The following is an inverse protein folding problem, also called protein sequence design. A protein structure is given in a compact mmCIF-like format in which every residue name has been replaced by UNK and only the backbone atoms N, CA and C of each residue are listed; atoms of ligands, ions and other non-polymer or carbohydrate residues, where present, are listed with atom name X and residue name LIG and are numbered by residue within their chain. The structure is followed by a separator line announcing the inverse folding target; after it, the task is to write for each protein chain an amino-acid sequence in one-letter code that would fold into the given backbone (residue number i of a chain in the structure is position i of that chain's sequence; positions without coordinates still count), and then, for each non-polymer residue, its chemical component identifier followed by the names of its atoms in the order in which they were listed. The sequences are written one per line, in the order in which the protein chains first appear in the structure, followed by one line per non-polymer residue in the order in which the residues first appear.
data_IF_359746286624
#
_entry.id   IF_359746286624
#
_cell.length_a   1.000
_cell.length_b   1.000
_cell.length_c   1.000
_cell.angle_alpha   90.00
_cell.angle_beta   90.00
_cell.angle_gamma   90.00
#
_symmetry.space_group_name_H-M   'P 1'
#
loop_
_entity.id
_entity.type
_entity.pdbx_description
1 polymer ?
#
# COMPACT_ATOMS: atom_id res chain seq x y z
N UNK A 1 55.72 -18.18 11.21
CA UNK A 1 54.74 -19.54 12.04
C UNK A 1 53.46 -18.75 12.91
N UNK A 2 52.38 -18.44 12.30
CA UNK A 2 50.79 -17.80 13.00
C UNK A 2 50.44 -18.92 13.76
N UNK A 3 50.49 -19.30 14.69
CA UNK A 3 49.64 -20.24 15.16
C UNK A 3 47.80 -19.50 14.97
N UNK A 4 46.97 -20.04 14.51
CA UNK A 4 45.95 -20.02 14.54
C UNK A 4 45.64 -20.72 15.88
N UNK A 5 44.89 -20.27 16.69
CA UNK A 5 43.77 -20.39 17.90
C UNK A 5 42.90 -20.73 17.37
N UNK A 6 42.61 -22.21 17.18
CA UNK A 6 40.94 -22.67 17.17
C UNK A 6 40.22 -22.64 18.30
N UNK A 7 39.80 -21.79 17.94
CA UNK A 7 38.16 -22.06 18.89
C UNK A 7 37.23 -22.98 19.14
N UNK A 8 37.81 -24.00 20.49
CA UNK A 8 36.70 -24.83 20.54
C UNK A 8 35.41 -24.75 20.37
N UNK A 9 34.97 -25.82 19.10
CA UNK A 9 33.86 -25.80 18.87
C UNK A 9 32.63 -26.14 19.90
N UNK A 10 32.94 -26.68 21.05
CA UNK A 10 31.94 -26.91 22.27
C UNK A 10 31.40 -25.52 22.90
N UNK A 11 32.13 -24.49 22.80
CA UNK A 11 31.88 -23.48 23.53
C UNK A 11 30.93 -22.46 22.79
N UNK A 12 31.20 -22.46 21.16
CA UNK A 12 30.42 -21.82 20.70
C UNK A 12 28.59 -22.19 20.45
N UNK A 13 28.74 -23.78 20.51
CA UNK A 13 27.39 -24.48 20.71
C UNK A 13 26.46 -24.36 21.80
N UNK A 14 27.46 -23.73 22.70
CA UNK A 14 26.73 -23.83 24.45
C UNK A 14 26.52 -21.93 24.58
N UNK A 15 27.11 -21.28 23.68
CA UNK A 15 26.60 -20.10 23.47
C UNK A 15 25.39 -19.78 22.58
N UNK A 16 25.44 -20.48 21.67
CA UNK A 16 24.53 -20.16 20.67
C UNK A 16 23.30 -20.92 21.51
N UNK A 17 23.43 -22.09 22.18
CA UNK A 17 22.19 -22.69 22.72
C UNK A 17 21.88 -21.46 23.61
N UNK A 18 22.75 -20.99 24.49
CA UNK A 18 22.08 -19.66 25.61
C UNK A 18 21.44 -18.75 25.06
N UNK A 19 21.85 -17.90 23.81
CA UNK A 19 20.99 -17.20 22.77
C UNK A 19 19.75 -17.46 22.77
N UNK A 20 19.40 -18.72 21.92
CA UNK A 20 18.25 -19.36 21.58
C UNK A 20 17.81 -19.71 22.82
N UNK A 21 17.64 -19.98 24.31
CA UNK A 21 16.61 -19.85 25.09
C UNK A 21 16.73 -18.33 25.70
N UNK A 22 17.76 -17.46 25.57
CA UNK A 22 17.34 -16.04 26.03
C UNK A 22 16.12 -15.42 25.32
N UNK A 23 16.39 -15.88 23.63
CA UNK A 23 16.02 -15.35 23.29
C UNK A 23 13.95 -15.79 22.70
N UNK A 24 13.89 -17.33 23.18
CA UNK A 24 12.98 -17.50 23.06
C UNK A 24 11.86 -17.62 24.68
N UNK A 25 12.99 -16.88 25.66
CA UNK A 25 12.46 -16.57 26.74
C UNK A 25 11.80 -14.82 26.80
N UNK A 26 12.04 -14.13 25.77
CA UNK A 26 11.59 -13.02 25.79
C UNK A 26 10.00 -12.62 24.65
N UNK A 27 8.84 -12.74 25.18
CA UNK A 27 7.48 -12.65 25.11
C UNK A 27 7.72 -11.85 23.45
N UNK A 28 7.85 -12.42 22.24
CA UNK A 28 7.62 -11.38 20.93
C UNK A 28 6.41 -11.51 20.63
N UNK A 29 6.18 -9.87 20.10
CA UNK A 29 5.03 -9.88 19.27
C UNK A 29 5.07 -9.70 17.58
N UNK A 30 4.48 -10.77 16.88
CA UNK A 30 4.85 -11.24 15.45
C UNK A 30 3.38 -10.35 14.96
N UNK A 31 3.83 -9.57 14.40
CA UNK A 31 3.09 -8.49 13.27
C UNK A 31 2.63 -9.27 11.79
N UNK A 32 1.74 -9.50 11.50
CA UNK A 32 0.92 -10.34 10.84
C UNK A 32 1.67 -9.28 9.46
N UNK A 33 2.09 -10.05 8.45
CA UNK A 33 2.88 -9.48 7.09
C UNK A 33 2.18 -9.65 5.76
N UNK A 34 1.89 -8.64 4.70
CA UNK A 34 1.36 -9.70 3.18
C UNK A 34 0.12 -10.26 3.69
N UNK A 35 -1.20 -9.32 4.19
CA UNK A 35 -2.53 -9.82 4.26
C UNK A 35 -2.67 -9.61 2.35
N UNK A 36 -2.12 -8.43 2.09
CA UNK A 36 -2.53 -8.45 0.47
C UNK A 36 -0.86 -8.24 -0.33
N UNK A 37 -0.76 -8.91 -1.15
CA UNK A 37 0.64 -8.50 -1.89
C UNK A 37 0.72 -7.38 -2.48
N UNK A 38 -0.74 -5.94 -2.88
CA UNK A 38 -0.12 -4.87 -2.73
C UNK A 38 -0.93 -3.81 -2.06
N UNK A 39 -0.62 -2.39 -2.20
CA UNK A 39 -1.33 -1.93 -1.68
C UNK A 39 -2.66 -1.40 -2.62
N UNK A 40 -2.81 -2.00 -3.61
CA UNK A 40 -4.33 -1.25 -4.11
C UNK A 40 -4.72 -2.94 -4.65
N UNK A 41 -6.46 -3.11 -4.33
CA UNK A 41 -6.85 -4.20 -5.66
C UNK A 41 -7.35 -3.56 -6.42
N UNK A 42 -7.11 -3.45 -7.99
CA UNK A 42 -7.80 -2.64 -9.30
C UNK A 42 -7.95 -1.43 -8.85
N UNK A 43 -8.98 -0.75 -8.39
CA UNK A 43 -9.30 0.39 -8.45
C UNK A 43 -9.10 1.23 -6.72
N UNK A 44 -9.77 -0.05 -5.83
CA UNK A 44 -9.47 0.61 -3.91
C UNK A 44 -8.62 0.11 -3.72
N UNK A 45 -8.36 0.96 -2.78
CA UNK A 45 -6.80 0.38 -1.61
C UNK A 45 -7.05 -0.82 -0.53
N UNK A 46 -6.07 -1.50 -0.60
CA UNK A 46 -6.14 -2.72 0.46
C UNK A 46 -5.47 -1.97 1.49
N UNK A 47 -5.44 -3.11 2.57
CA UNK A 47 -5.22 -2.93 4.14
C UNK A 47 -3.20 -2.51 3.98
N UNK A 48 -2.77 -2.58 3.09
CA UNK A 48 -1.02 -2.44 3.53
C UNK A 48 -0.73 -1.37 2.70
N UNK A 49 0.71 -0.93 3.64
CA UNK A 49 0.99 0.25 3.01
C UNK A 49 2.32 0.24 2.06
N UNK A 50 2.84 1.17 1.58
CA UNK A 50 4.42 1.19 1.31
C UNK A 50 4.95 1.12 2.59
N UNK A 51 6.86 0.98 2.96
CA UNK A 51 6.92 0.82 3.99
C UNK A 51 7.77 2.44 4.28
N UNK A 52 8.09 2.37 5.29
CA UNK A 52 8.37 3.57 5.60
C UNK A 52 9.61 4.09 5.04
N UNK A 53 9.67 5.32 4.31
CA UNK A 53 11.21 5.78 3.94
C UNK A 53 10.64 5.34 2.48
N UNK A 54 10.20 4.42 2.04
CA UNK A 54 10.00 3.62 0.35
C UNK A 54 8.63 4.58 -0.65
N UNK A 55 9.19 5.08 -1.79
CA UNK A 55 8.73 5.58 -2.87
C UNK A 55 8.37 4.26 -3.84
N UNK A 56 7.02 4.20 -3.96
CA UNK A 56 6.23 3.37 -5.14
C UNK A 56 5.26 4.15 -6.32
N UNK A 57 6.11 4.02 -6.89
CA UNK A 57 5.93 4.80 -8.76
C UNK A 57 5.02 4.10 -9.05
N UNK A 58 3.77 4.43 -9.52
CA UNK A 58 2.75 3.65 -10.22
C UNK A 58 2.30 4.22 -11.62
N UNK A 59 2.25 3.42 -13.15
CA UNK A 59 1.45 3.32 -14.15
C UNK A 59 0.64 2.13 -13.79
N UNK A 60 -0.81 3.03 -13.90
CA UNK A 60 -1.47 2.37 -14.20
C UNK A 60 -2.68 2.28 -15.59
N UNK A 61 -2.63 1.13 -16.57
CA UNK A 61 -3.72 1.77 -17.36
C UNK A 61 -4.97 0.75 -17.51
N UNK A 62 -5.73 1.05 -17.39
CA UNK A 62 -7.35 0.97 -18.06
C UNK A 62 -7.43 0.59 -19.68
N UNK A 63 -8.09 -0.67 -19.93
CA UNK A 63 -8.45 -0.38 -21.26
C UNK A 63 -9.95 -0.49 -21.55
N UNK A 64 -10.53 0.62 -22.40
CA UNK A 64 -12.03 0.10 -22.39
C UNK A 64 -12.86 -0.66 -22.81
N UNK A 65 -13.89 -0.45 -23.06
CA UNK A 65 -14.87 -2.21 -23.57
C UNK A 65 -14.13 -2.68 -25.01
N UNK A 66 -14.23 -4.31 -24.71
CA UNK A 66 -13.57 -4.85 -25.55
C UNK A 66 -14.67 -5.59 -26.23
N UNK A 67 -16.06 -5.19 -26.71
CA UNK A 67 -17.34 -5.15 -27.50
C UNK A 67 -16.94 -4.42 -28.59
N UNK A 68 -16.15 -3.31 -28.67
CA UNK A 68 -15.54 -2.87 -29.94
C UNK A 68 -14.54 -3.44 -30.89
N UNK A 69 -14.71 -4.87 -30.52
CA UNK A 69 -13.91 -5.94 -31.19
C UNK A 69 -12.22 -5.61 -31.96
N UNK A 70 -11.92 -5.74 -33.28
CA UNK A 70 -11.03 -5.35 -33.71
C UNK A 70 -10.60 -4.21 -34.05
N UNK A 71 -11.52 -3.39 -34.02
CA UNK A 71 -12.22 -2.23 -35.14
C UNK A 71 -11.57 -0.98 -34.05
N UNK A 72 -12.15 -1.29 -32.76
CA UNK A 72 -10.96 -0.32 -31.00
C UNK A 72 -10.10 -0.88 -30.73
N UNK A 73 -9.37 -2.29 -31.35
CA UNK A 73 -8.50 -3.11 -30.76
C UNK A 73 -8.63 -3.68 -29.43
N UNK A 74 -10.02 -4.35 -28.97
CA UNK A 74 -10.17 -4.43 -27.80
C UNK A 74 -10.12 -3.92 -26.90
N UNK A 75 -10.39 -2.23 -27.25
CA UNK A 75 -10.71 -1.31 -25.94
C UNK A 75 -9.25 -0.77 -25.67
N UNK A 76 -8.21 -0.81 -26.22
CA UNK A 76 -6.81 -0.39 -26.16
C UNK A 76 -6.62 1.10 -26.92
N UNK A 77 -7.90 1.78 -27.55
CA UNK A 77 -8.14 3.22 -28.30
C UNK A 77 -8.72 3.77 -27.07
N UNK A 78 -9.31 3.57 -26.53
CA UNK A 78 -9.97 4.39 -25.41
C UNK A 78 -9.49 3.89 -24.33
N UNK A 79 -8.01 3.36 -24.07
CA UNK A 79 -7.15 3.52 -23.09
C UNK A 79 -7.11 4.77 -22.14
N UNK A 80 -7.42 4.51 -20.78
CA UNK A 80 -6.56 5.81 -19.79
C UNK A 80 -5.59 5.34 -18.89
N UNK A 81 -4.68 5.96 -18.86
CA UNK A 81 -3.37 5.93 -17.92
C UNK A 81 -3.37 7.15 -16.75
N UNK A 82 -3.46 6.22 -15.75
CA UNK A 82 -2.93 6.95 -14.21
C UNK A 82 -0.84 6.96 -13.59
N UNK A 83 -0.97 7.84 -13.89
CA UNK A 83 0.33 7.87 -13.05
C UNK A 83 0.71 8.79 -11.67
N UNK A 84 0.92 7.67 -10.58
CA UNK A 84 1.30 7.96 -9.38
C UNK A 84 1.98 7.77 -8.51
N UNK A 85 2.24 8.50 -7.32
CA UNK A 85 3.36 8.09 -6.70
C UNK A 85 3.04 7.83 -5.15
N UNK A 86 3.03 6.86 -4.58
CA UNK A 86 2.65 5.98 -3.40
C UNK A 86 4.21 6.23 -1.99
N UNK A 87 4.00 7.19 -1.10
CA UNK A 87 4.86 6.91 -0.08
C UNK A 87 4.87 7.08 1.20
N UNK A 88 5.75 5.98 1.57
CA UNK A 88 5.74 5.59 2.98
C UNK A 88 6.36 6.53 3.93
N UNK A 89 5.12 7.20 4.84
CA UNK A 89 6.23 8.05 5.73
C UNK A 89 6.47 7.59 6.81
N UNK A 90 5.34 6.44 7.36
CA UNK A 90 5.99 5.37 8.23
C UNK A 90 5.56 4.45 7.68
N UNK A 91 5.67 2.81 8.42
CA UNK A 91 4.78 1.63 8.37
C UNK A 91 3.67 1.81 8.60
N UNK A 92 2.81 3.02 9.54
CA UNK A 92 1.51 2.99 9.80
C UNK A 92 0.71 4.47 8.73
N UNK A 93 1.38 5.22 8.13
CA UNK A 93 1.58 6.28 7.49
C UNK A 93 1.97 6.22 6.28
N UNK A 94 0.86 6.57 5.29
CA UNK A 94 1.56 6.38 3.59
C UNK A 94 0.62 7.39 3.08
N UNK A 95 1.11 8.54 2.08
CA UNK A 95 0.85 9.24 1.24
C UNK A 95 0.66 9.00 -0.40
N UNK A 96 -0.23 9.58 -0.80
CA UNK A 96 0.29 9.41 -2.71
C UNK A 96 -0.49 10.43 -3.04
N UNK A 97 -0.09 11.02 -4.51
CA UNK A 97 -0.57 11.71 -5.38
C UNK A 97 -0.78 10.67 -6.74
N UNK A 98 -1.27 11.28 -7.20
CA UNK A 98 -1.17 10.49 -9.00
C UNK A 98 -2.30 11.83 -10.19
N UNK A 99 -2.28 10.99 -11.04
CA UNK A 99 -2.92 11.84 -12.59
C UNK A 99 -3.33 11.73 -13.42
N UNK A 100 -5.14 11.30 -13.26
CA UNK A 100 -5.16 10.39 -14.78
C UNK A 100 -5.10 11.04 -16.05
N UNK A 101 -5.39 10.28 -17.04
CA UNK A 101 -5.85 10.75 -18.53
C UNK A 101 -7.27 11.25 -18.32
N UNK A 102 -8.14 10.50 -17.43
CA UNK A 102 -9.69 10.31 -17.64
C UNK A 102 -10.19 11.22 -16.91
N UNK A 103 -10.84 12.15 -17.02
CA UNK A 103 -11.19 13.38 -17.07
C UNK A 103 -9.60 14.48 -16.39
N UNK A 104 -8.53 14.49 -17.28
CA UNK A 104 -7.94 14.82 -16.39
C UNK A 104 -7.59 15.38 -15.01
N UNK A 105 -7.92 13.78 -14.24
CA UNK A 105 -8.38 14.25 -12.74
C UNK A 105 -6.28 14.08 -11.84
N UNK A 106 -6.71 15.13 -11.34
CA UNK A 106 -5.67 14.77 -10.57
C UNK A 106 -6.42 14.43 -8.84
N UNK A 107 -5.23 13.51 -8.26
CA UNK A 107 -5.62 12.77 -6.91
C UNK A 107 -4.79 13.16 -5.79
N UNK A 108 -4.96 13.22 -4.81
CA UNK A 108 -4.39 12.72 -3.32
C UNK A 108 -5.03 11.99 -2.43
N UNK A 109 -4.23 11.53 -1.76
CA UNK A 109 -4.48 11.07 -0.79
C UNK A 109 -3.91 10.50 0.86
N UNK A 110 -3.96 10.32 1.86
CA UNK A 110 -3.92 10.03 2.99
C UNK A 110 -3.81 8.52 3.53
N UNK A 111 -3.71 7.74 3.99
CA UNK A 111 -3.96 6.25 4.40
C UNK A 111 -2.87 6.07 5.69
N UNK A 112 -3.58 5.82 6.69
CA UNK A 112 -3.16 5.44 7.81
C UNK A 112 -3.77 4.15 8.56
N UNK A 113 -2.80 3.27 9.53
CA UNK A 113 -3.16 2.08 9.79
C UNK A 113 -2.70 2.38 11.71
N UNK A 114 -4.13 2.50 11.68
CA UNK A 114 -4.71 2.24 13.23
C UNK A 114 -4.54 1.00 13.88
N UNK A 115 -4.48 -0.17 13.42
CA UNK A 115 -4.35 -1.85 14.20
C UNK A 115 -3.64 -2.53 12.63
N UNK A 116 -2.74 -3.39 13.47
CA UNK A 116 -2.11 -4.21 12.74
C UNK A 116 -2.38 -5.69 13.62
N UNK A 117 -3.11 -6.85 12.80
CA UNK A 117 -2.86 -8.01 12.98
C UNK A 117 -1.77 -8.42 13.68
N UNK A 118 -1.85 -9.40 14.77
CA UNK A 118 -0.53 -9.27 15.55
C UNK A 118 -0.59 -11.13 16.16
N UNK A 119 0.36 -11.73 16.93
CA UNK A 119 0.34 -13.12 17.08
C UNK A 119 1.14 -13.24 19.06
N UNK A 120 1.22 -13.47 19.66
CA UNK A 120 2.35 -13.70 20.81
C UNK A 120 1.86 -12.58 21.60
N UNK A 121 3.07 -11.78 21.90
CA UNK A 121 2.66 -11.08 23.53
C UNK A 121 1.78 -10.01 23.14
N UNK A 122 1.34 -9.09 22.05
CA UNK A 122 0.10 -8.98 21.98
C UNK A 122 -0.74 -9.42 20.76
N UNK A 123 -1.51 -10.02 21.24
CA UNK A 123 -2.81 -10.61 20.38
C UNK A 123 -3.76 -9.82 19.77
N UNK A 124 -3.63 -9.35 18.50
CA UNK A 124 -4.68 -8.05 18.02
C UNK A 124 -5.21 -9.26 16.55
N UNK A 125 -6.45 -9.46 16.52
CA UNK A 125 -6.81 -10.48 15.58
C UNK A 125 -7.20 -10.14 14.40
N UNK A 126 -7.14 -8.67 13.82
CA UNK A 126 -7.51 -7.84 12.84
C UNK A 126 -6.44 -6.81 12.06
N UNK A 127 -6.70 -6.31 11.32
CA UNK A 127 -5.82 -5.20 10.75
C UNK A 127 -6.99 -4.18 10.41
N UNK A 128 -6.84 -2.44 10.74
CA UNK A 128 -7.64 -1.65 10.45
C UNK A 128 -6.90 -0.17 9.63
N UNK A 129 -7.21 0.01 8.88
CA UNK A 129 -6.85 0.92 8.27
C UNK A 129 -7.78 2.40 8.27
N UNK A 130 -7.56 3.34 8.16
CA UNK A 130 -8.73 4.62 7.54
C UNK A 130 -7.97 5.11 6.30
N UNK A 131 -8.72 5.52 5.12
CA UNK A 131 -8.58 6.05 4.00
C UNK A 131 -9.27 7.51 4.11
N UNK A 132 -8.41 8.52 3.38
CA UNK A 132 -8.68 9.23 3.18
C UNK A 132 -8.40 10.28 1.81
N UNK A 133 -9.50 10.17 0.66
CA UNK A 133 -8.66 10.90 -1.02
C UNK A 133 -9.78 12.30 -0.98
N UNK A 134 -8.94 12.96 -1.75
CA UNK A 134 -9.21 14.11 -2.43
C UNK A 134 -9.01 14.47 -4.04
N UNK A 135 -9.82 14.18 -5.46
CA UNK A 135 -10.05 14.50 -6.30
C UNK A 135 -10.62 15.59 -7.06
N UNK A 136 -9.45 15.98 -7.71
CA UNK A 136 -10.23 17.66 -8.59
C UNK A 136 -9.55 17.11 -9.84
N UNK A 137 -10.67 17.64 -10.83
CA UNK A 137 -11.29 17.77 -11.98
C UNK A 137 -10.83 19.08 -12.51
N UNK A 138 -10.10 18.72 -13.55
CA UNK A 138 -9.05 19.77 -14.49
C UNK A 138 -9.88 19.94 -15.79
N UNK A 139 -11.10 19.18 -16.21
CA UNK A 139 -11.21 19.65 -17.77
C UNK A 139 -12.24 21.14 -17.72
N UNK A 140 -12.17 21.68 -18.86
CA UNK A 140 -12.96 23.16 -18.90
C UNK A 140 -14.32 23.09 -18.59
N UNK A 141 -14.63 24.48 -18.28
CA UNK A 141 -15.96 24.40 -18.24
C UNK A 141 -16.95 24.12 -19.45
N UNK A 142 -17.95 23.25 -19.31
CA UNK A 142 -18.92 22.77 -20.47
C UNK A 142 -19.51 24.30 -21.04
N UNK A 143 -19.65 25.10 -20.05
CA UNK A 143 -20.32 26.22 -20.31
C UNK A 143 -19.64 27.50 -19.38
N UNK A 144 -18.58 27.95 -20.32
CA UNK A 144 -18.02 29.20 -19.56
C UNK A 144 -18.35 30.59 -19.20
N UNK A 145 -19.71 30.88 -19.64
CA UNK A 145 -20.31 31.80 -19.44
C UNK A 145 -21.15 31.73 -17.89
N UNK A 146 -21.50 31.19 -17.27
CA UNK A 146 -21.85 30.29 -16.24
C UNK A 146 -20.77 30.57 -15.06
N UNK A 147 -21.60 31.02 -14.01
CA UNK A 147 -20.72 31.01 -12.74
C UNK A 147 -20.51 29.91 -12.15
N UNK A 148 -19.35 29.51 -12.47
CA UNK A 148 -19.02 27.79 -12.18
C UNK A 148 -18.13 28.43 -10.72
N UNK A 149 -17.85 27.34 -9.92
CA UNK A 149 -17.68 27.17 -8.40
C UNK A 149 -16.59 26.23 -8.71
N UNK A 150 -14.97 26.46 -8.16
CA UNK A 150 -14.02 25.29 -8.14
C UNK A 150 -14.70 24.12 -7.35
N UNK A 151 -15.33 24.27 -6.67
CA UNK A 151 -15.27 23.52 -5.63
C UNK A 151 -16.09 22.46 -5.78
N UNK A 152 -17.31 22.87 -7.16
CA UNK A 152 -17.87 21.22 -7.78
C UNK A 152 -16.78 20.74 -8.47
N UNK A 153 -15.49 21.14 -8.51
CA UNK A 153 -14.22 19.96 -8.98
C UNK A 153 -13.84 19.14 -8.11
N UNK A 154 -13.93 19.43 -6.89
CA UNK A 154 -13.38 18.92 -5.83
C UNK A 154 -13.85 17.29 -5.43
N UNK A 155 -13.76 16.44 -5.35
CA UNK A 155 -14.45 15.04 -4.67
C UNK A 155 -13.67 14.88 -3.68
N UNK A 156 -14.08 14.18 -2.36
CA UNK A 156 -13.56 13.74 -1.12
C UNK A 156 -14.37 11.75 -1.31
N UNK A 157 -13.42 11.06 -0.83
CA UNK A 157 -13.57 9.70 -0.62
C UNK A 157 -13.09 9.26 0.83
N UNK A 158 -14.00 9.07 1.66
CA UNK A 158 -13.36 7.98 2.75
C UNK A 158 -13.71 6.59 3.08
N UNK A 159 -12.77 6.21 3.71
CA UNK A 159 -13.17 4.68 3.32
C UNK A 159 -11.90 4.00 4.77
N UNK A 160 -12.72 2.91 5.50
CA UNK A 160 -12.76 2.24 6.81
C UNK A 160 -12.21 0.85 6.22
N UNK A 161 -10.87 0.37 6.37
CA UNK A 161 -10.23 -0.81 5.83
C UNK A 161 -10.46 -1.54 6.77
N UNK A 162 -10.76 -2.90 6.92
CA UNK A 162 -10.78 -4.04 7.75
C UNK A 162 -10.15 -5.19 6.96
N UNK A 163 -9.29 -6.02 7.34
CA UNK A 163 -8.81 -7.06 6.92
C UNK A 163 -8.02 -8.19 8.04
N UNK A 164 -8.19 -9.53 7.97
CA UNK A 164 -7.66 -10.72 8.47
C UNK A 164 -6.60 -11.42 7.91
N UNK A 165 -5.88 -12.26 7.97
CA UNK A 165 -5.17 -13.25 7.54
C UNK A 165 -5.48 -14.39 8.42
N UNK A 166 -5.48 -15.81 7.52
CA UNK A 166 -6.35 -16.06 8.72
C UNK A 166 -5.25 -17.38 8.55
N UNK A 167 -4.44 -17.91 7.28
CA UNK A 167 -3.04 -18.25 7.25
C UNK A 167 -2.04 -17.84 6.78
N UNK A 168 -0.87 -18.67 7.07
CA UNK A 168 0.22 -18.06 6.24
C UNK A 168 0.24 -18.67 4.75
N UNK A 169 -0.39 -18.06 3.76
CA UNK A 169 -0.49 -19.07 2.66
C UNK A 169 0.94 -19.03 1.65
#
# INVERSE_FOLDING_TARGET
ESEKKEIPKKESTDLMDMLEKEIASKPVTNYTTATFKTTRLINAHSIENVAGGVLDVKISHRFGELNGGFYELFGLDNASIRIGADYGITDWLMIGLGRSSYEKQYDGFLKMKFLRQSTGKKNVPLSISGFAGIYYNTLKWSEPDRENYYTSRINYAFQLLMARKFSEG
#
